data_IF_901519357656
#
_entry.id   IF_901519357656
#
_cell.length_a   1.000
_cell.length_b   1.000
_cell.length_c   1.000
_cell.angle_alpha   90.00
_cell.angle_beta   90.00
_cell.angle_gamma   90.00
#
_symmetry.space_group_name_H-M   'P 1'
#
loop_
_entity.id
_entity.type
_entity.pdbx_description
1 polymer ?
#
# COMPACT_ATOMS: atom_id res chain seq x y z
N UNK A 1 -59.72 42.30 66.62
CA UNK A 1 -58.40 43.29 66.48
C UNK A 1 -56.81 42.15 66.31
N UNK A 2 -55.98 42.87 65.64
CA UNK A 2 -55.58 43.39 64.81
C UNK A 2 -54.81 43.15 63.73
N UNK A 3 -54.42 44.10 62.52
CA UNK A 3 -53.49 44.77 61.67
C UNK A 3 -52.45 43.46 61.25
N UNK A 4 -52.94 44.00 59.71
CA UNK A 4 -51.55 44.31 58.83
C UNK A 4 -50.69 43.49 58.29
N UNK A 5 -50.33 43.09 56.90
CA UNK A 5 -50.15 43.82 55.78
C UNK A 5 -48.70 43.45 55.42
N UNK A 6 -48.41 43.07 54.45
CA UNK A 6 -47.48 43.67 53.32
C UNK A 6 -45.91 42.64 53.36
N UNK A 7 -45.40 42.95 51.79
CA UNK A 7 -44.14 43.04 51.26
C UNK A 7 -43.26 41.92 50.88
N UNK A 8 -43.75 41.55 49.92
CA UNK A 8 -43.20 41.74 48.56
C UNK A 8 -41.85 40.87 48.46
N UNK A 9 -41.10 40.00 46.86
CA UNK A 9 -40.32 39.97 46.61
C UNK A 9 -39.16 39.23 46.75
N UNK A 10 -38.59 37.97 45.98
CA UNK A 10 -37.56 37.62 45.81
C UNK A 10 -37.48 37.39 44.39
N UNK A 11 -37.13 38.04 43.20
CA UNK A 11 -37.26 37.59 41.88
C UNK A 11 -35.80 36.22 41.55
N UNK A 12 -36.06 35.49 40.68
CA UNK A 12 -35.50 35.05 39.81
C UNK A 12 -33.84 33.72 40.14
N UNK A 13 -34.33 32.44 39.48
CA UNK A 13 -33.38 32.12 38.48
C UNK A 13 -33.90 31.15 38.12
N UNK A 14 -34.04 31.33 36.68
CA UNK A 14 -33.56 30.96 34.97
C UNK A 14 -32.83 30.16 35.57
N UNK A 15 -32.96 29.03 34.33
CA UNK A 15 -32.91 29.05 32.92
C UNK A 15 -33.46 27.53 32.27
N UNK A 16 -34.26 27.77 31.62
CA UNK A 16 -34.41 26.41 30.76
C UNK A 16 -33.27 26.74 30.12
N UNK A 17 -32.33 25.81 29.63
CA UNK A 17 -31.58 25.85 28.75
C UNK A 17 -32.87 24.89 27.76
N UNK A 18 -33.63 25.52 26.79
CA UNK A 18 -33.45 25.08 25.62
C UNK A 18 -32.59 25.20 24.77
N UNK A 19 -31.81 23.87 24.77
CA UNK A 19 -30.71 23.61 24.07
C UNK A 19 -31.27 23.91 22.35
N UNK A 20 -30.86 24.89 21.82
CA UNK A 20 -31.24 25.53 20.62
C UNK A 20 -30.65 24.41 19.90
N UNK A 21 -31.23 23.49 19.24
CA UNK A 21 -30.94 22.31 18.05
C UNK A 21 -30.92 23.57 16.74
N UNK A 22 -29.90 24.20 16.44
CA UNK A 22 -29.89 25.08 15.00
C UNK A 22 -30.28 23.33 14.42
N UNK A 23 -30.80 23.70 13.85
CA UNK A 23 -31.06 22.57 12.47
C UNK A 23 -30.14 22.96 11.29
N UNK A 24 -29.25 21.66 11.59
CA UNK A 24 -28.36 22.05 10.23
C UNK A 24 -28.51 21.81 8.72
N UNK A 25 -28.53 22.74 8.23
CA UNK A 25 -29.23 22.74 6.16
C UNK A 25 -28.63 21.32 6.05
N UNK A 26 -29.38 20.58 5.45
CA UNK A 26 -29.26 19.24 4.70
C UNK A 26 -28.47 19.15 3.92
N UNK A 27 -27.31 18.55 4.70
CA UNK A 27 -26.41 18.67 3.26
C UNK A 27 -26.51 17.97 1.86
N UNK A 28 -25.28 18.96 1.26
CA UNK A 28 -25.72 19.05 -0.38
C UNK A 28 -25.92 17.55 -0.47
N UNK A 29 -26.96 16.94 -1.71
CA UNK A 29 -26.61 15.58 -2.18
C UNK A 29 -25.30 14.87 -2.44
N UNK A 30 -25.17 14.04 -1.88
CA UNK A 30 -23.77 13.59 -2.09
C UNK A 30 -22.99 13.21 -3.45
N UNK A 31 -22.88 14.43 -4.12
CA UNK A 31 -22.04 13.97 -5.38
C UNK A 31 -20.93 13.08 -5.06
N UNK A 32 -21.35 12.12 -6.31
CA UNK A 32 -19.80 11.28 -5.80
C UNK A 32 -18.11 11.99 -5.72
N UNK A 33 -18.09 12.30 -5.33
CA UNK A 33 -16.75 13.00 -5.20
C UNK A 33 -15.75 11.92 -5.80
N UNK A 34 -15.42 12.02 -7.15
CA UNK A 34 -14.78 11.30 -7.80
C UNK A 34 -13.42 11.32 -6.79
N UNK A 35 -12.67 10.27 -6.49
CA UNK A 35 -11.32 10.16 -5.60
C UNK A 35 -9.85 10.94 -6.37
N UNK A 36 -9.20 11.52 -5.97
CA UNK A 36 -8.27 11.96 -6.61
C UNK A 36 -7.21 11.07 -7.00
N UNK A 37 -6.76 11.27 -8.32
CA UNK A 37 -6.14 10.15 -9.15
C UNK A 37 -5.00 9.72 -8.00
N UNK A 38 -5.38 8.24 -7.46
CA UNK A 38 -4.61 7.81 -6.74
C UNK A 38 -3.06 7.34 -6.95
N UNK A 39 -1.98 7.70 -6.10
CA UNK A 39 -0.30 7.64 -6.25
C UNK A 39 -0.45 6.44 -6.06
N UNK A 40 0.52 6.02 -7.40
CA UNK A 40 1.24 4.81 -8.37
C UNK A 40 1.55 3.98 -7.04
N UNK A 41 2.05 4.45 -6.10
CA UNK A 41 2.83 3.30 -4.71
C UNK A 41 1.50 2.92 -3.97
N UNK A 42 0.44 3.84 -4.24
CA UNK A 42 -1.03 3.12 -3.22
C UNK A 42 -1.54 1.91 -4.05
N UNK A 43 -1.42 2.06 -5.13
CA UNK A 43 -1.81 1.18 -5.84
C UNK A 43 -1.55 -0.61 -5.43
N UNK A 44 0.24 -0.24 -5.76
CA UNK A 44 0.76 -1.43 -5.14
C UNK A 44 0.82 -1.77 -4.06
N UNK A 45 0.82 -0.62 -2.97
CA UNK A 45 0.15 -1.45 -1.63
C UNK A 45 -0.77 -1.80 -1.66
N UNK A 46 -2.10 -1.26 -2.62
CA UNK A 46 -3.59 -2.29 -2.15
C UNK A 46 -3.31 -3.80 -2.66
N UNK A 47 -2.21 -3.82 -3.97
CA UNK A 47 -2.30 -4.91 -4.62
C UNK A 47 -1.35 -5.73 -3.39
N UNK A 48 -0.85 -5.45 -2.54
CA UNK A 48 0.33 -6.43 -1.97
C UNK A 48 -1.01 -7.22 -0.76
N UNK A 49 -0.38 -8.82 -1.00
CA UNK A 49 -0.95 -9.89 -0.04
C UNK A 49 -0.67 -9.79 1.72
N UNK A 50 -1.59 -10.49 1.99
CA UNK A 50 -0.61 -10.14 4.10
C UNK A 50 0.51 -10.82 4.14
N UNK A 51 0.96 -11.93 2.87
CA UNK A 51 2.66 -12.36 2.85
C UNK A 51 3.79 -11.45 2.77
N UNK A 52 3.23 -10.23 1.74
CA UNK A 52 3.76 -9.42 1.54
C UNK A 52 4.61 -9.64 0.16
N UNK A 53 3.84 -10.46 -0.68
CA UNK A 53 4.17 -10.42 -2.26
C UNK A 53 2.75 -9.96 -3.30
N UNK A 54 3.49 -9.77 -4.49
CA UNK A 54 2.03 -9.47 -5.61
C UNK A 54 1.84 -11.10 -6.33
N UNK A 55 0.35 -10.87 -7.07
CA UNK A 55 0.24 -11.97 -8.22
C UNK A 55 0.31 -11.08 -9.69
N UNK A 56 1.09 -11.88 -10.72
CA UNK A 56 1.55 -11.65 -11.75
C UNK A 56 0.05 -11.10 -12.64
N UNK A 57 -0.59 -10.36 -12.40
CA UNK A 57 -1.78 -9.65 -13.59
C UNK A 57 -2.09 -8.53 -14.03
N UNK A 58 -3.32 -8.68 -14.64
CA UNK A 58 -3.38 -6.94 -15.36
C UNK A 58 -3.12 -5.52 -14.40
N UNK A 59 -3.92 -5.92 -13.19
CA UNK A 59 -3.79 -5.11 -11.81
C UNK A 59 -2.45 -4.76 -11.31
N UNK A 60 -1.74 -5.69 -11.12
CA UNK A 60 -0.44 -5.10 -11.09
C UNK A 60 0.64 -4.24 -12.30
N UNK A 61 0.24 -5.35 -13.94
CA UNK A 61 0.95 -4.79 -14.92
C UNK A 61 0.70 -3.04 -14.92
N UNK A 62 -1.08 -2.61 -14.37
CA UNK A 62 -1.12 -1.01 -14.80
C UNK A 62 -1.02 -0.38 -13.35
N UNK A 63 -0.56 -1.16 -12.14
CA UNK A 63 0.50 -0.14 -11.22
C UNK A 63 1.63 -0.14 -11.57
N UNK A 64 2.43 -1.22 -12.31
CA UNK A 64 3.61 -1.13 -12.59
C UNK A 64 4.05 0.03 -14.08
N UNK A 65 3.20 0.08 -14.52
CA UNK A 65 2.79 1.18 -15.89
C UNK A 65 3.89 0.28 -17.19
N UNK A 66 3.60 -1.35 -17.20
CA UNK A 66 4.66 -2.04 -17.72
C UNK A 66 3.35 -3.06 -18.39
N UNK A 67 3.24 -2.81 -19.87
CA UNK A 67 1.95 -4.03 -20.44
C UNK A 67 2.70 -5.61 -19.73
N UNK A 68 1.81 -6.21 -19.37
CA UNK A 68 1.55 -7.47 -18.81
C UNK A 68 2.41 -8.60 -19.84
N UNK A 69 2.20 -8.47 -20.80
CA UNK A 69 3.06 -9.43 -22.29
C UNK A 69 4.58 -9.17 -21.54
N UNK A 70 5.16 -7.57 -21.57
CA UNK A 70 6.23 -7.67 -21.13
C UNK A 70 6.77 -8.18 -19.80
N UNK A 71 6.36 -8.15 -18.49
CA UNK A 71 6.48 -8.42 -17.15
C UNK A 71 6.55 -10.27 -17.06
N UNK A 72 5.51 -10.66 -18.09
CA UNK A 72 5.72 -12.36 -18.24
C UNK A 72 6.83 -12.70 -19.19
N UNK A 73 6.99 -12.20 -20.40
CA UNK A 73 8.02 -12.35 -21.40
C UNK A 73 9.56 -12.08 -20.86
N UNK A 74 9.91 -11.47 -19.61
CA UNK A 74 11.16 -10.87 -18.68
C UNK A 74 11.14 -11.85 -17.97
N UNK A 75 10.64 -12.93 -17.43
CA UNK A 75 10.13 -13.53 -16.43
C UNK A 75 11.77 -14.75 -16.98
N UNK A 76 12.44 -14.78 -15.82
CA UNK A 76 13.31 -15.72 -16.05
C UNK A 76 12.45 -17.27 -15.85
N UNK A 77 12.83 -18.37 -16.64
CA UNK A 77 12.54 -19.60 -16.16
C UNK A 77 12.64 -20.17 -14.70
N UNK A 78 14.11 -20.01 -14.62
CA UNK A 78 14.54 -20.82 -13.01
C UNK A 78 14.98 -19.47 -12.17
N UNK A 79 15.13 -19.88 -10.80
CA UNK A 79 15.87 -19.01 -10.10
C UNK A 79 17.35 -19.05 -10.93
N UNK A 80 17.80 -17.56 -10.36
CA UNK A 80 19.32 -17.18 -10.98
C UNK A 80 20.19 -17.42 -10.09
N UNK A 81 20.74 -19.23 -9.79
CA UNK A 81 21.24 -19.74 -9.34
C UNK A 81 22.40 -20.55 -10.01
N UNK A 82 23.71 -21.17 -9.67
CA UNK A 82 24.73 -21.75 -10.22
C UNK A 82 24.35 -23.19 -10.36
N UNK A 83 23.12 -23.84 -9.86
CA UNK A 83 22.80 -25.41 -9.84
C UNK A 83 21.19 -24.92 -11.14
N UNK A 84 20.61 -23.95 -11.51
CA UNK A 84 19.92 -23.77 -12.23
C UNK A 84 18.24 -24.95 -12.47
N UNK A 85 18.14 -25.51 -10.84
CA UNK A 85 17.35 -26.25 -10.95
C UNK A 85 15.95 -26.12 -10.82
N UNK A 86 15.94 -24.99 -9.65
CA UNK A 86 14.18 -24.76 -9.71
C UNK A 86 13.48 -23.96 -10.44
N UNK A 87 12.29 -24.03 -10.73
CA UNK A 87 11.53 -23.05 -11.39
C UNK A 87 11.34 -21.91 -10.41
N UNK A 88 11.34 -20.51 -11.37
CA UNK A 88 10.87 -19.70 -10.37
C UNK A 88 9.48 -19.23 -10.75
N UNK A 89 8.41 -19.23 -9.32
CA UNK A 89 7.11 -18.92 -9.29
C UNK A 89 7.11 -17.86 -10.06
N UNK A 90 5.52 -17.29 -10.74
CA UNK A 90 5.15 -15.45 -11.45
C UNK A 90 5.38 -14.89 -10.05
N UNK A 91 4.54 -14.99 -9.06
CA UNK A 91 4.53 -14.27 -7.13
C UNK A 91 6.23 -13.57 -7.50
N UNK A 92 6.96 -14.96 -7.57
CA UNK A 92 8.51 -14.13 -6.60
C UNK A 92 8.69 -13.01 -7.96
N UNK A 93 8.83 -13.47 -9.40
CA UNK A 93 9.33 -12.41 -9.87
C UNK A 93 8.33 -11.05 -10.05
N UNK A 94 6.85 -11.27 -10.01
CA UNK A 94 6.20 -10.01 -9.67
C UNK A 94 6.62 -9.29 -8.86
N UNK A 95 6.86 -9.65 -7.46
CA UNK A 95 7.79 -9.64 -6.19
C UNK A 95 8.65 -8.38 -6.43
N UNK A 96 9.98 -9.34 -7.25
CA UNK A 96 11.00 -8.53 -7.44
C UNK A 96 10.86 -7.82 -8.46
N UNK A 97 9.85 -7.66 -9.56
CA UNK A 97 9.72 -5.99 -10.09
C UNK A 97 8.94 -5.18 -9.06
N UNK A 98 8.46 -5.29 -8.75
CA UNK A 98 7.31 -4.16 -7.76
C UNK A 98 8.73 -3.56 -6.59
N UNK A 99 9.47 -4.36 -5.85
CA UNK A 99 10.54 -3.79 -4.78
C UNK A 99 11.50 -3.15 -5.58
N UNK A 100 11.97 -3.33 -6.81
CA UNK A 100 12.84 -3.41 -7.97
C UNK A 100 11.95 -1.82 -8.53
N UNK A 101 11.07 -1.58 -8.84
CA UNK A 101 10.15 0.02 -9.17
C UNK A 101 10.11 0.83 -8.37
N UNK A 102 9.74 0.16 -6.21
CA UNK A 102 10.06 1.05 -5.88
C UNK A 102 11.21 1.83 -4.91
N UNK A 103 12.35 1.02 -5.19
CA UNK A 103 13.52 1.28 -5.33
C UNK A 103 14.39 2.59 -6.32
N UNK A 104 13.64 2.15 -7.65
CA UNK A 104 14.73 3.01 -8.61
C UNK A 104 13.41 4.03 -9.17
N UNK A 105 12.17 3.55 -8.97
CA UNK A 105 11.63 4.64 -10.27
C UNK A 105 10.42 5.74 -8.62
N UNK A 106 10.26 5.23 -7.36
CA UNK A 106 9.30 5.67 -6.43
C UNK A 106 11.07 6.28 -5.25
N UNK A 107 12.11 6.83 -5.24
CA UNK A 107 13.13 6.52 -4.20
C UNK A 107 12.81 7.76 -3.67
N UNK A 108 11.91 8.80 -4.03
CA UNK A 108 11.83 10.25 -3.57
C UNK A 108 10.71 10.01 -2.38
N UNK A 109 10.16 9.07 -2.24
CA UNK A 109 9.12 8.64 -1.37
C UNK A 109 9.21 7.75 -0.77
N UNK A 110 10.70 7.20 -0.08
CA UNK A 110 11.20 6.28 0.62
C UNK A 110 10.32 6.23 1.26
N UNK A 111 10.42 7.13 2.53
CA UNK A 111 9.53 7.18 3.52
C UNK A 111 7.86 6.54 3.92
N UNK A 112 7.38 6.33 2.67
CA UNK A 112 5.96 6.38 2.62
C UNK A 112 6.06 4.62 2.54
N UNK A 113 6.68 3.97 1.42
CA UNK A 113 6.78 2.75 1.38
C UNK A 113 8.07 1.74 1.76
N UNK A 114 8.83 2.04 2.68
CA UNK A 114 10.11 1.36 2.98
C UNK A 114 9.47 0.19 3.85
N UNK A 115 8.72 0.46 4.67
CA UNK A 115 8.21 -0.64 5.52
C UNK A 115 7.37 -1.90 4.78
N UNK A 116 6.85 -1.28 3.40
CA UNK A 116 6.38 -2.63 2.27
C UNK A 116 6.95 -2.70 1.77
N UNK A 117 8.03 -2.99 1.20
CA UNK A 117 8.66 -3.04 0.60
C UNK A 117 9.85 -4.28 1.29
N UNK A 118 10.24 -3.58 2.85
CA UNK A 118 11.17 -4.43 3.73
C UNK A 118 10.61 -6.06 4.16
N UNK A 119 9.24 -5.38 4.05
CA UNK A 119 7.95 -7.01 4.54
C UNK A 119 8.65 -7.91 3.26
N UNK A 120 8.26 -7.52 1.98
CA UNK A 120 8.94 -8.08 0.68
C UNK A 120 9.62 -8.85 0.42
N UNK A 121 10.86 -8.21 0.78
CA UNK A 121 12.29 -8.26 0.75
C UNK A 121 12.57 -9.56 1.84
N UNK A 122 12.02 -9.46 2.49
CA UNK A 122 11.73 -10.73 4.07
C UNK A 122 11.15 -12.02 3.22
N UNK A 123 10.34 -11.69 2.39
CA UNK A 123 9.23 -12.86 2.00
C UNK A 123 10.22 -13.17 0.71
N UNK A 124 10.49 -11.92 0.14
CA UNK A 124 11.53 -12.95 -1.19
C UNK A 124 12.36 -14.07 -0.47
N UNK A 125 13.22 -13.31 0.36
CA UNK A 125 14.43 -14.48 1.20
C UNK A 125 13.86 -15.44 1.61
N UNK A 126 13.14 -15.51 2.15
CA UNK A 126 11.85 -16.90 2.52
C UNK A 126 11.91 -17.83 1.67
N UNK A 127 11.40 -16.96 0.46
CA UNK A 127 10.87 -17.51 -1.07
C UNK A 127 12.72 -18.45 -1.39
N UNK A 128 13.77 -17.44 -1.56
CA UNK A 128 15.10 -18.14 -1.97
C UNK A 128 15.58 -18.97 -0.70
N UNK A 129 15.60 -19.30 0.34
CA UNK A 129 16.05 -20.03 1.24
C UNK A 129 15.23 -21.19 1.03
N UNK A 130 14.24 -21.70 1.00
CA UNK A 130 13.42 -22.90 -0.18
C UNK A 130 14.08 -22.94 -1.14
N UNK A 131 14.85 -22.49 -2.06
CA UNK A 131 15.43 -23.20 -2.91
C UNK A 131 16.53 -23.32 -2.58
N UNK A 132 17.47 -22.57 -1.72
CA UNK A 132 19.18 -22.90 -1.50
C UNK A 132 19.54 -22.48 0.13
N UNK A 133 19.10 -23.59 0.76
CA UNK A 133 19.12 -23.28 2.16
C UNK A 133 20.80 -22.59 2.81
N UNK A 134 20.79 -21.28 3.33
CA UNK A 134 21.95 -20.41 3.89
C UNK A 134 21.57 -19.49 3.18
N UNK A 135 21.79 -18.49 4.38
CA UNK A 135 21.05 -16.68 4.58
C UNK A 135 22.18 -16.07 3.52
N UNK A 136 23.63 -16.40 3.20
CA UNK A 136 24.22 -16.06 2.16
C UNK A 136 23.85 -16.37 0.83
N UNK A 137 23.90 -17.30 0.72
CA UNK A 137 23.50 -17.95 -0.43
C UNK A 137 22.09 -16.98 -0.78
N UNK A 138 21.53 -17.60 -0.20
CA UNK A 138 19.90 -17.07 -0.07
C UNK A 138 19.74 -15.55 -0.98
N UNK A 139 20.70 -14.33 -0.02
CA UNK A 139 20.78 -13.29 -0.75
C UNK A 139 21.22 -12.82 -1.37
N UNK A 140 22.58 -13.98 -2.51
CA UNK A 140 22.73 -13.65 -3.51
C UNK A 140 21.62 -13.89 -4.65
N UNK A 141 20.91 -14.68 -4.49
CA UNK A 141 20.00 -15.08 -5.37
C UNK A 141 18.77 -14.35 -5.37
N UNK A 142 18.83 -13.51 -4.26
CA UNK A 142 17.79 -12.35 -4.21
C UNK A 142 18.42 -10.86 -5.03
N UNK A 143 19.65 -10.62 -4.66
CA UNK A 143 20.58 -9.72 -5.05
C UNK A 143 20.23 -9.84 -6.70
N UNK A 144 20.83 -10.79 -7.15
CA UNK A 144 20.66 -11.22 -8.43
C UNK A 144 19.26 -11.01 -9.10
N UNK A 145 18.02 -11.86 -8.36
CA UNK A 145 16.60 -11.71 -9.08
C UNK A 145 16.44 -9.98 -9.22
N UNK A 146 16.62 -9.47 -7.96
CA UNK A 146 16.86 -7.66 -8.46
C UNK A 146 16.99 -7.25 -9.35
N UNK A 147 18.54 -7.49 -9.64
CA UNK A 147 19.61 -6.61 -10.31
C UNK A 147 18.02 -7.02 -11.88
N UNK A 148 17.88 -8.55 -11.92
CA UNK A 148 17.34 -8.72 -13.01
C UNK A 148 15.72 -7.86 -13.35
N UNK A 149 15.01 -7.66 -12.40
CA UNK A 149 14.18 -6.95 -12.30
C UNK A 149 14.22 -5.53 -12.80
N UNK A 150 15.51 -5.17 -12.25
CA UNK A 150 15.81 -3.70 -12.50
C UNK A 150 15.99 -3.58 -13.99
N UNK A 151 16.59 -4.31 -14.96
CA UNK A 151 17.02 -4.67 -15.81
C UNK A 151 15.63 -4.43 -17.15
N UNK A 152 15.00 -5.39 -16.52
CA UNK A 152 13.54 -6.12 -17.10
C UNK A 152 12.56 -4.15 -17.12
N UNK A 153 12.70 -3.37 -15.89
CA UNK A 153 11.83 -2.64 -15.90
C UNK A 153 12.41 -1.66 -16.81
N UNK A 154 13.91 -0.98 -16.52
CA UNK A 154 14.39 -0.29 -17.80
C UNK A 154 14.39 -0.64 -19.27
N UNK A 155 14.27 -1.51 -19.69
CA UNK A 155 14.36 -2.32 -20.94
C UNK A 155 12.77 -2.08 -21.45
N UNK A 156 12.21 -1.78 -20.82
CA UNK A 156 10.22 -1.69 -20.86
C UNK A 156 9.83 0.02 -21.38
N UNK A 157 10.97 0.70 -21.31
CA UNK A 157 10.16 1.97 -20.81
C UNK A 157 11.64 3.16 -22.14
N UNK A 158 11.03 2.29 -23.17
CA UNK A 158 11.78 3.09 -24.85
C UNK A 158 10.73 3.25 -25.32
#
# INVERSE_FOLDING_TARGET
MPVVLCVVCTFLYFSALFVNVVALPPSPPCEPVEPPPENRWLLLVRLQSFVGSWDMDAQLANALEIPLHLLETSQPKTWPSPADTAKLQSSVWATAMVISYFEHRLADQKDEWELLVQKAHSWLLAQACSVQPGSTVARQLCDRLLELAKQAIESSVV
#
